data_IF_686059651131
#
_entry.id   IF_686059651131
#
_cell.length_a   1.000
_cell.length_b   1.000
_cell.length_c   1.000
_cell.angle_alpha   90.00
_cell.angle_beta   90.00
_cell.angle_gamma   90.00
#
_symmetry.space_group_name_H-M   'P 1'
#
loop_
_entity.id
_entity.type
_entity.pdbx_description
1 polymer ?
#
# COMPACT_ATOMS: atom_id res chain seq x y z
N UNK A 1 -16.95 -6.22 -18.95
CA UNK A 1 -15.88 -6.18 -18.31
C UNK A 1 -14.64 -5.64 -17.45
N UNK A 2 -14.19 -4.70 -18.24
CA UNK A 2 -13.31 -3.70 -18.08
C UNK A 2 -13.58 -2.90 -16.88
N UNK A 3 -15.46 -2.14 -17.01
CA UNK A 3 -15.61 -1.22 -16.05
C UNK A 3 -15.56 -1.70 -14.70
N UNK A 4 -15.99 -2.84 -14.39
CA UNK A 4 -15.86 -3.67 -12.88
C UNK A 4 -14.74 -3.55 -12.21
N UNK A 5 -13.32 -3.48 -13.23
CA UNK A 5 -12.04 -3.87 -12.52
C UNK A 5 -11.66 -2.72 -12.79
N UNK A 6 -11.78 -1.77 -13.62
CA UNK A 6 -12.16 0.52 -13.51
C UNK A 6 -12.19 0.91 -11.90
N UNK A 7 -13.44 0.35 -11.25
CA UNK A 7 -14.19 0.70 -10.21
C UNK A 7 -13.65 0.35 -9.27
N UNK A 8 -13.33 -1.17 -9.36
CA UNK A 8 -12.00 -1.75 -8.01
C UNK A 8 -10.97 -1.39 -7.95
N UNK A 9 -10.06 -0.91 -8.84
CA UNK A 9 -8.71 0.56 -8.94
C UNK A 9 -9.02 1.29 -8.04
N UNK A 10 -10.60 1.85 -8.47
CA UNK A 10 -10.61 3.08 -8.02
C UNK A 10 -11.04 3.10 -6.46
N UNK A 11 -11.66 2.32 -6.12
CA UNK A 11 -12.39 2.10 -4.70
C UNK A 11 -10.92 1.69 -4.26
N UNK A 12 -10.00 0.78 -4.72
CA UNK A 12 -9.09 0.56 -3.64
C UNK A 12 -7.66 1.91 -3.75
N UNK A 13 -7.97 2.80 -4.96
CA UNK A 13 -6.63 3.86 -4.58
C UNK A 13 -7.63 4.55 -3.82
N UNK A 14 -9.23 4.85 -3.85
CA UNK A 14 -9.23 5.75 -2.32
C UNK A 14 -9.27 5.32 -1.28
N UNK A 15 -9.29 4.21 -0.67
CA UNK A 15 -9.37 3.13 0.25
C UNK A 15 -7.85 3.29 0.71
N UNK A 16 -6.64 2.73 0.16
CA UNK A 16 -5.33 3.50 0.25
C UNK A 16 -5.01 4.47 0.54
N UNK A 17 -5.75 5.89 -0.15
CA UNK A 17 -5.00 7.36 -0.27
C UNK A 17 -5.94 7.67 1.63
N UNK A 18 -7.34 6.92 1.52
CA UNK A 18 -7.72 7.25 3.03
C UNK A 18 -7.31 6.39 4.06
N UNK A 19 -6.61 5.42 4.09
CA UNK A 19 -5.86 4.82 5.01
C UNK A 19 -4.35 5.53 5.22
N UNK A 20 -3.63 6.02 4.38
CA UNK A 20 -2.83 6.47 4.13
C UNK A 20 -2.74 8.01 4.93
N UNK A 21 -4.07 8.70 4.81
CA UNK A 21 -4.38 10.07 5.20
C UNK A 21 -4.81 9.49 7.03
N UNK A 22 -5.22 9.14 7.04
CA UNK A 22 -5.69 8.48 8.49
C UNK A 22 -4.82 8.13 9.19
N UNK A 23 -3.16 7.19 8.66
CA UNK A 23 -2.31 6.94 9.29
C UNK A 23 -1.48 8.62 9.81
N UNK A 24 -1.04 9.40 8.38
CA UNK A 24 -0.72 10.96 8.43
C UNK A 24 -1.27 11.42 10.10
N UNK A 25 -2.56 11.49 9.60
CA UNK A 25 -3.01 12.69 10.81
C UNK A 25 -2.71 12.06 12.42
N UNK A 26 -2.35 11.14 12.54
CA UNK A 26 -2.14 10.56 14.12
C UNK A 26 -0.75 10.38 14.53
N UNK A 27 0.12 11.20 13.59
CA UNK A 27 1.78 11.64 13.51
C UNK A 27 2.17 12.54 14.12
N UNK A 28 1.29 13.63 15.35
CA UNK A 28 2.13 14.90 15.30
C UNK A 28 2.83 14.83 16.03
N UNK A 29 3.95 15.57 15.28
CA UNK A 29 5.35 15.59 16.04
C UNK A 29 6.51 15.68 14.90
N UNK A 30 6.44 14.87 14.17
CA UNK A 30 7.74 14.86 12.99
C UNK A 30 7.01 15.65 11.37
N UNK A 31 8.63 16.07 11.30
CA UNK A 31 8.24 16.97 9.83
C UNK A 31 7.02 15.93 9.11
N UNK A 32 6.70 16.98 8.01
CA UNK A 32 5.70 16.58 7.14
C UNK A 32 6.41 15.13 6.21
N UNK A 33 7.32 15.28 5.60
CA UNK A 33 8.00 14.58 5.13
C UNK A 33 8.55 13.19 5.96
N UNK A 34 8.67 13.22 7.15
CA UNK A 34 8.79 11.65 7.47
C UNK A 34 7.47 10.98 7.94
N UNK A 35 6.11 12.29 8.02
CA UNK A 35 5.37 11.53 8.43
C UNK A 35 4.78 10.82 6.86
N UNK A 36 4.64 11.63 5.87
CA UNK A 36 4.94 10.88 4.96
C UNK A 36 5.53 9.52 4.28
N UNK A 37 6.71 9.68 4.88
CA UNK A 37 7.42 8.23 4.94
C UNK A 37 6.54 7.08 5.61
N UNK A 38 6.66 7.32 6.73
CA UNK A 38 5.81 6.67 7.62
C UNK A 38 4.42 5.87 7.61
N UNK A 39 3.77 6.80 7.07
CA UNK A 39 2.32 6.38 6.48
C UNK A 39 2.41 5.70 5.30
N UNK A 40 2.80 6.09 4.76
CA UNK A 40 3.04 4.97 3.44
C UNK A 40 3.77 3.78 3.75
N UNK A 41 4.95 3.70 4.66
CA UNK A 41 5.29 2.03 5.11
C UNK A 41 4.05 1.39 5.79
N UNK A 42 3.59 1.96 6.97
CA UNK A 42 2.53 1.15 7.43
C UNK A 42 1.20 0.85 6.61
N UNK A 43 0.98 1.41 5.94
CA UNK A 43 -0.14 1.30 5.06
C UNK A 43 0.30 0.18 3.67
N UNK A 44 1.40 0.41 3.20
CA UNK A 44 1.97 -0.62 2.03
C UNK A 44 1.89 -1.96 2.54
N UNK A 45 2.17 -2.19 3.97
CA UNK A 45 2.47 -3.55 4.83
C UNK A 45 1.06 -4.21 5.70
N UNK A 46 0.25 -2.88 5.32
CA UNK A 46 -0.80 -3.85 5.52
C UNK A 46 -1.98 -4.21 4.58
N UNK A 47 -1.63 -3.95 3.44
CA UNK A 47 -1.81 -4.15 1.91
C UNK A 47 -1.19 -5.35 1.60
N UNK A 48 0.27 -5.71 1.94
CA UNK A 48 1.08 -6.41 1.70
C UNK A 48 0.11 -7.49 2.50
N UNK A 49 0.28 -7.37 4.41
CA UNK A 49 -0.38 -8.35 5.02
C UNK A 49 -1.76 -9.10 4.10
N UNK A 50 -2.62 -8.14 3.90
CA UNK A 50 -3.84 -8.56 3.65
C UNK A 50 -3.63 -9.69 2.45
N UNK A 51 -2.81 -9.32 1.16
CA UNK A 51 -2.37 -9.81 0.19
C UNK A 51 -2.34 -11.51 0.56
N UNK A 52 -1.20 -11.54 1.17
CA UNK A 52 -0.42 -12.42 1.69
C UNK A 52 -1.87 -13.50 2.41
N UNK A 53 -2.45 -12.33 3.10
CA UNK A 53 -4.02 -13.60 3.92
C UNK A 53 -4.58 -14.07 2.86
N UNK A 54 -5.10 -13.57 2.20
CA UNK A 54 -6.10 -13.94 0.99
C UNK A 54 -5.92 -15.42 0.20
N UNK A 55 -4.89 -16.03 0.46
CA UNK A 55 -4.07 -17.37 0.07
C UNK A 55 -4.46 -18.51 1.37
N UNK A 56 -3.89 -17.98 2.05
CA UNK A 56 -4.46 -19.01 3.61
C UNK A 56 -6.14 -19.03 3.98
N UNK A 57 -6.48 -17.93 3.62
CA UNK A 57 -8.17 -17.56 4.21
C UNK A 57 -8.97 -18.06 2.88
N UNK A 58 -8.84 -18.42 2.08
CA UNK A 58 -9.49 -18.93 1.03
C UNK A 58 -9.35 -20.85 1.08
N UNK A 59 -8.25 -20.95 1.79
CA UNK A 59 -8.40 -22.26 1.27
C UNK A 59 -9.15 -23.08 3.23
N UNK A 60 -8.82 -22.49 3.53
CA UNK A 60 -9.62 -22.65 5.27
C UNK A 60 -10.59 -22.60 4.69
N UNK A 61 -11.37 -21.28 4.01
CA UNK A 61 -13.17 -21.22 4.11
C UNK A 61 -13.52 -22.13 2.70
N UNK A 62 -12.53 -23.29 2.26
CA UNK A 62 -12.65 -24.30 1.37
C UNK A 62 -13.18 -23.82 -0.48
N UNK A 63 -12.90 -22.37 -0.82
CA UNK A 63 -12.86 -21.56 -1.84
C UNK A 63 -11.37 -22.12 -2.72
N UNK A 64 -12.22 -22.57 -4.06
CA UNK A 64 -10.87 -22.75 -4.88
C UNK A 64 -10.05 -21.68 -4.78
N UNK A 65 -8.99 -21.48 -4.54
CA UNK A 65 -7.72 -20.49 -4.72
C UNK A 65 -7.09 -20.27 -6.16
N UNK A 66 -7.11 -19.07 -6.58
CA UNK A 66 -6.74 -19.19 -8.12
C UNK A 66 -5.15 -18.88 -8.12
N UNK A 67 -4.52 -19.47 -8.77
CA UNK A 67 -2.73 -18.61 -9.21
C UNK A 67 -2.89 -17.24 -8.62
N UNK A 68 -3.40 -16.87 -9.63
CA UNK A 68 -3.53 -14.97 -9.31
C UNK A 68 -5.59 -14.94 -9.33
N UNK A 69 -6.11 -14.96 -7.93
CA UNK A 69 -7.01 -14.19 -7.57
C UNK A 69 -7.07 -12.81 -8.03
N UNK A 70 -8.20 -11.89 -8.52
CA UNK A 70 -8.60 -10.49 -8.85
C UNK A 70 -8.38 -9.58 -7.88
N UNK A 71 -8.93 -10.17 -6.83
CA UNK A 71 -8.62 -9.67 -5.46
C UNK A 71 -7.58 -9.26 -5.07
N UNK A 72 -6.66 -10.07 -4.63
CA UNK A 72 -5.18 -10.75 -4.30
C UNK A 72 -4.02 -9.88 -5.13
N UNK A 73 -4.14 -9.88 -6.54
CA UNK A 73 -3.74 -9.18 -7.32
C UNK A 73 -3.58 -7.57 -7.28
N UNK A 74 -5.26 -7.33 -7.19
CA UNK A 74 -5.38 -5.54 -6.98
C UNK A 74 -4.92 -4.90 -5.75
N UNK A 75 -5.23 -5.78 -4.60
CA UNK A 75 -4.81 -5.40 -4.01
C UNK A 75 -3.26 -4.99 -3.62
N UNK A 76 -2.11 -5.83 -4.11
CA UNK A 76 -0.94 -6.21 -4.15
C UNK A 76 -0.30 -5.07 -5.23
N UNK A 77 -1.09 -4.90 -6.21
CA UNK A 77 -0.41 -3.81 -7.00
C UNK A 77 -0.32 -2.39 -6.00
N UNK A 78 -1.50 -1.94 -5.36
CA UNK A 78 -1.62 -0.67 -4.71
C UNK A 78 -0.68 -0.95 -3.70
N UNK A 79 -0.37 -1.69 -3.01
CA UNK A 79 0.60 -2.15 -1.89
C UNK A 79 1.92 -1.89 -2.30
N UNK A 80 2.52 -2.40 -3.35
CA UNK A 80 3.45 -2.30 -4.34
C UNK A 80 3.90 -0.48 -4.82
N UNK A 81 2.75 -0.20 -4.96
CA UNK A 81 3.17 1.67 -5.29
C UNK A 81 2.73 2.39 -3.95
N UNK A 82 2.10 2.06 -3.18
CA UNK A 82 2.46 2.53 -1.39
C UNK A 82 4.04 2.45 -1.36
N UNK A 83 4.53 1.23 -1.54
CA UNK A 83 6.03 0.67 -1.38
C UNK A 83 7.06 1.79 -1.55
N UNK A 84 6.71 1.62 -3.15
CA UNK A 84 7.64 2.56 -4.08
C UNK A 84 7.71 4.04 -3.47
N UNK A 85 6.36 4.80 -3.72
CA UNK A 85 6.24 5.71 -2.61
C UNK A 85 6.81 5.97 -1.53
N UNK A 86 6.59 5.19 -0.53
CA UNK A 86 7.81 4.65 0.52
C UNK A 86 9.22 5.40 0.25
N UNK A 87 9.55 4.41 -0.39
CA UNK A 87 11.08 3.85 -0.94
C UNK A 87 11.04 5.52 -1.19
N UNK A 88 10.81 6.42 -2.02
CA UNK A 88 11.62 6.76 -2.60
C UNK A 88 10.93 8.31 -1.16
N UNK A 89 10.61 8.28 -0.46
CA UNK A 89 9.77 9.73 0.67
C UNK A 89 11.35 9.16 1.63
N UNK A 90 11.26 8.08 1.59
CA UNK A 90 12.56 7.48 3.11
C UNK A 90 13.74 7.71 2.47
N UNK A 91 14.14 7.75 1.19
CA UNK A 91 15.48 8.48 0.85
C UNK A 91 15.63 9.89 0.72
N UNK A 92 14.56 10.71 0.51
CA UNK A 92 14.30 12.19 0.71
C UNK A 92 14.57 12.66 1.78
N UNK A 93 13.81 11.36 3.29
CA UNK A 93 13.91 11.55 4.81
C UNK A 93 15.78 11.64 5.25
N UNK A 94 16.18 10.48 4.72
CA UNK A 94 17.59 10.01 4.82
C UNK A 94 18.86 10.90 4.58
N UNK A 95 18.58 11.09 2.92
CA UNK A 95 19.90 12.03 2.20
C UNK A 95 19.57 13.43 2.25
N UNK A 96 18.49 14.35 2.91
CA UNK A 96 17.40 15.11 2.59
C UNK A 96 17.68 15.95 0.80
N UNK A 97 17.15 15.06 0.22
CA UNK A 97 17.19 15.01 -1.50
C UNK A 97 18.66 14.94 -1.90
N UNK A 98 19.54 14.93 -1.69
CA UNK A 98 20.94 14.70 -1.81
C UNK A 98 21.22 13.32 -2.16
N UNK A 99 20.28 12.25 -2.74
CA UNK A 99 20.79 10.79 -2.90
C UNK A 99 21.86 10.76 -4.05
N UNK A 100 21.77 11.63 -4.61
CA UNK A 100 22.79 11.57 -5.55
C UNK A 100 24.16 11.83 -5.83
N UNK A 101 24.41 12.27 -4.54
CA UNK A 101 25.79 12.23 -3.98
C UNK A 101 26.69 11.09 -3.15
N UNK A 102 25.91 10.42 -2.99
CA UNK A 102 26.13 8.64 -2.35
C UNK A 102 25.99 7.38 -3.41
#
# INVERSE_FOLDING_TARGET
MEGRRLIRHAVLAVLATGLTLACYSMMPGATPMSNWSIATAWVSLLLLVITLMIGPYNVIVGKHNPISGYLRRDVAIWGGVLALIHMVLWLQVHFAGKVWLY
#
